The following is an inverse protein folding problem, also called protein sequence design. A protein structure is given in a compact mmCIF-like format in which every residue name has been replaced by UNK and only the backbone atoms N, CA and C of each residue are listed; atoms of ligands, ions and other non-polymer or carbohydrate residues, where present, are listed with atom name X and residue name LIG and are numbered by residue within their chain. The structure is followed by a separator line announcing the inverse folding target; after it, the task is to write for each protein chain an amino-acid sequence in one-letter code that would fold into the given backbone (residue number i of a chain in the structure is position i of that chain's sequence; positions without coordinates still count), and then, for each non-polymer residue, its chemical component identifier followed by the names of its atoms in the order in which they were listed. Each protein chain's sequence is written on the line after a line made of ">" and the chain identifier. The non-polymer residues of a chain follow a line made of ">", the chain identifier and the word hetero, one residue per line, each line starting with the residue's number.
data_IF_820818403687
#
_entry.id   IF_820818403687
#
_cell.length_a   1.000
_cell.length_b   1.000
_cell.length_c   1.000
_cell.angle_alpha   90.00
_cell.angle_beta   90.00
_cell.angle_gamma   90.00
#
_symmetry.space_group_name_H-M   'P 1'
#
loop_
_entity.id
_entity.type
_entity.pdbx_description
1 polymer ?
#
# COMPACT_ATOMS: atom_id res chain seq x y z
N UNK A 1 25.33 -3.28 2.41
CA UNK A 1 24.47 -4.96 2.31
C UNK A 1 23.00 -3.74 1.37
N UNK A 2 22.48 -4.93 1.13
CA UNK A 2 21.46 -4.52 0.20
C UNK A 2 19.98 -5.29 0.74
N UNK A 3 19.14 -4.24 0.67
CA UNK A 3 17.65 -4.39 1.57
C UNK A 3 16.83 -4.53 0.46
N UNK A 4 15.46 -5.29 0.91
CA UNK A 4 14.51 -5.43 0.15
C UNK A 4 13.36 -5.86 0.92
N UNK A 5 12.15 -5.55 0.78
CA UNK A 5 10.62 -5.62 1.40
C UNK A 5 10.12 -6.58 0.71
N UNK A 6 9.24 -6.77 1.49
CA UNK A 6 8.20 -8.07 1.50
C UNK A 6 7.27 -7.64 1.72
N UNK A 7 6.56 -7.52 1.12
CA UNK A 7 4.25 -7.52 1.71
C UNK A 7 4.50 -8.89 0.63
N UNK A 8 3.58 -9.03 -0.48
CA UNK A 8 2.57 -9.78 -0.86
C UNK A 8 3.63 -11.09 -1.72
N UNK A 9 4.78 -10.07 -2.36
CA UNK A 9 5.89 -11.13 -2.45
C UNK A 9 5.44 -11.63 -3.96
N UNK A 10 4.80 -11.17 -4.70
CA UNK A 10 4.17 -10.73 -5.56
C UNK A 10 4.90 -10.46 -7.19
N UNK A 11 5.89 -9.94 -6.93
CA UNK A 11 7.00 -8.94 -8.02
C UNK A 11 7.87 -10.24 -8.80
N UNK A 12 7.66 -10.06 -10.23
CA UNK A 12 8.67 -10.89 -11.29
C UNK A 12 9.74 -10.96 -10.57
N UNK A 13 11.11 -12.48 -10.54
CA UNK A 13 12.10 -12.68 -10.41
C UNK A 13 12.11 -12.62 -9.06
N UNK A 14 11.48 -12.80 -8.13
CA UNK A 14 11.49 -12.78 -6.47
C UNK A 14 12.60 -11.37 -6.09
N UNK A 15 12.31 -10.34 -6.68
CA UNK A 15 13.46 -9.11 -6.61
C UNK A 15 13.07 -8.71 -5.27
N UNK A 16 11.76 -8.73 -4.63
CA UNK A 16 11.51 -8.47 -2.72
C UNK A 16 11.50 -9.53 -1.93
N UNK A 17 12.34 -10.58 -2.49
CA UNK A 17 13.06 -11.72 -1.49
C UNK A 17 14.81 -11.61 -2.15
N UNK A 18 15.07 -10.44 -2.61
CA UNK A 18 16.37 -10.90 -2.56
C UNK A 18 17.51 -9.51 -2.04
N UNK A 19 18.71 -9.82 -1.37
CA UNK A 19 19.40 -8.94 -0.90
C UNK A 19 19.77 -9.57 0.19
N UNK A 20 20.70 -8.95 0.92
CA UNK A 20 21.63 -9.45 2.35
C UNK A 20 20.64 -9.42 3.88
N UNK A 21 19.63 -8.41 3.47
CA UNK A 21 18.37 -8.33 4.34
C UNK A 21 17.19 -8.11 3.82
N UNK A 22 16.81 -9.10 4.30
CA UNK A 22 14.89 -8.75 4.40
C UNK A 22 13.74 -8.45 4.92
N UNK A 23 13.28 -6.83 4.66
CA UNK A 23 12.16 -6.69 5.68
C UNK A 23 10.78 -7.21 5.31
N UNK A 24 10.48 -8.30 6.04
CA UNK A 24 9.46 -9.38 5.65
C UNK A 24 7.77 -8.68 6.64
N UNK A 25 6.99 -8.05 5.68
CA UNK A 25 6.16 -7.30 6.17
C UNK A 25 4.91 -7.86 6.25
N UNK A 26 4.85 -9.24 6.56
CA UNK A 26 3.90 -10.36 5.83
C UNK A 26 2.58 -10.64 7.29
N UNK A 27 3.46 -10.18 8.07
CA UNK A 27 2.72 -10.28 9.86
C UNK A 27 2.38 -9.12 9.96
N UNK A 28 2.48 -7.85 9.58
CA UNK A 28 1.89 -6.56 9.29
C UNK A 28 0.40 -6.88 9.15
N UNK A 29 -0.94 -7.22 8.95
CA UNK A 29 -2.02 -6.98 8.08
C UNK A 29 -2.98 -6.63 8.82
N UNK A 30 -2.88 -5.40 9.51
CA UNK A 30 -4.27 -5.11 10.35
C UNK A 30 -5.07 -3.66 9.23
N UNK A 31 -6.19 -3.82 9.13
CA UNK A 31 -6.69 -2.91 8.61
C UNK A 31 -7.91 -2.51 9.81
N UNK A 32 -8.30 -1.23 9.08
CA UNK A 32 -8.67 -0.41 9.87
C UNK A 32 -9.65 0.62 9.21
N UNK A 33 -10.90 -0.14 9.44
CA UNK A 33 -12.09 1.02 8.37
C UNK A 33 -12.96 1.89 8.96
N UNK A 34 -13.13 3.34 8.28
CA UNK A 34 -13.53 4.32 8.66
C UNK A 34 -14.91 4.31 7.63
N UNK A 35 -15.99 3.46 7.88
CA UNK A 35 -16.81 3.74 6.72
C UNK A 35 -17.86 4.86 6.73
N UNK A 36 -17.78 5.40 7.27
CA UNK A 36 -18.41 7.20 7.63
C UNK A 36 -17.15 8.37 6.33
N UNK A 37 -16.43 7.81 6.48
CA UNK A 37 -15.19 8.45 5.98
C UNK A 37 -14.69 8.03 4.67
N UNK A 38 -15.78 6.60 4.51
CA UNK A 38 -15.13 6.09 3.11
C UNK A 38 -13.32 5.50 3.45
N UNK A 39 -12.75 5.42 3.72
CA UNK A 39 -11.38 5.07 3.87
C UNK A 39 -10.96 4.15 5.22
N UNK A 40 -9.94 3.17 4.43
CA UNK A 40 -9.19 2.56 5.11
C UNK A 40 -7.86 2.71 5.92
N UNK A 41 -6.98 2.24 6.94
CA UNK A 41 -5.69 2.22 7.59
C UNK A 41 -5.41 0.54 6.52
N UNK A 42 -4.31 0.41 6.13
CA UNK A 42 -3.73 -0.81 5.67
C UNK A 42 -2.84 -1.30 5.89
N UNK A 43 -2.44 -2.10 6.49
CA UNK A 43 -1.02 -2.25 6.86
C UNK A 43 -0.07 -2.93 5.66
N UNK A 44 1.18 -3.05 5.38
CA UNK A 44 1.72 -3.39 4.24
C UNK A 44 2.06 -4.33 3.99
N UNK A 45 1.64 -5.30 4.76
CA UNK A 45 1.76 -6.81 4.60
C UNK A 45 0.46 -7.31 4.20
N UNK A 46 -0.62 -7.10 3.89
CA UNK A 46 -1.93 -6.98 3.57
C UNK A 46 -1.90 -7.97 1.88
N UNK A 47 -2.81 -8.71 1.59
CA UNK A 47 -3.26 -8.91 0.45
C UNK A 47 -4.20 -8.20 -0.27
N UNK A 48 -4.67 -8.12 -1.54
CA UNK A 48 -6.00 -7.51 -2.08
C UNK A 48 -7.22 -8.43 -1.33
N UNK A 49 -6.92 -9.42 -1.28
CA UNK A 49 -8.26 -10.71 -0.33
C UNK A 49 -8.71 -10.01 1.13
N UNK A 50 -7.11 -9.44 1.47
CA UNK A 50 -8.12 -9.18 2.73
C UNK A 50 -8.61 -7.60 2.68
N UNK A 51 -8.01 -6.56 2.31
CA UNK A 51 -8.79 -5.68 1.81
C UNK A 51 -9.79 -5.53 1.63
N UNK A 52 -10.56 -6.82 0.37
CA UNK A 52 -11.76 -6.84 -0.22
C UNK A 52 -12.57 -7.37 0.96
N UNK A 53 -11.83 -8.35 1.63
CA UNK A 53 -12.71 -9.35 2.36
C UNK A 53 -13.21 -7.69 3.67
N UNK A 54 -12.45 -7.22 3.86
CA UNK A 54 -12.90 -5.81 5.29
C UNK A 54 -13.64 -5.02 4.65
N UNK A 55 -13.44 -4.21 3.22
CA UNK A 55 -13.91 -3.37 2.54
C UNK A 55 -15.50 -3.79 2.34
N UNK A 56 -15.94 -4.84 1.76
CA UNK A 56 -17.33 -5.65 1.38
C UNK A 56 -17.96 -5.40 2.69
N UNK A 57 -17.22 -6.22 4.23
CA UNK A 57 -18.20 -6.61 5.34
C UNK A 57 -19.08 -4.83 5.84
N UNK A 58 -18.46 -3.56 4.92
CA UNK A 58 -18.77 -2.34 5.19
C UNK A 58 -19.58 -1.83 4.09
N UNK A 59 -19.58 -2.63 3.16
CA UNK A 59 -20.50 -2.69 1.43
C UNK A 59 -19.81 -1.41 0.89
N UNK A 60 -18.41 -1.55 0.88
CA UNK A 60 -17.70 -0.43 0.36
C UNK A 60 -16.69 -1.33 -0.26
N UNK A 61 -15.65 -0.90 -1.24
CA UNK A 61 -14.87 -1.32 -2.23
C UNK A 61 -13.80 0.03 -2.28
N UNK A 62 -12.54 -0.85 -2.71
CA UNK A 62 -11.05 -0.60 -3.03
C UNK A 62 -10.79 -0.77 -4.38
N UNK A 63 -9.77 0.19 -4.75
CA UNK A 63 -9.51 -0.23 -5.97
C UNK A 63 -8.23 -0.90 -6.07
N UNK A 64 -8.44 -2.33 -5.72
CA UNK A 64 -7.52 -3.39 -5.63
C UNK A 64 -7.48 -3.99 -7.51
N UNK A 65 -5.95 -4.99 -7.32
CA UNK A 65 -5.44 -5.84 -8.34
C UNK A 65 -6.87 -7.32 -9.02
N UNK A 66 -6.34 -7.77 -9.91
CA UNK A 66 -6.83 -8.96 -10.63
C UNK A 66 -6.92 -10.27 -9.25
N UNK A 67 -5.22 -10.17 -9.05
CA UNK A 67 -5.07 -11.27 -8.39
C UNK A 67 -4.77 -11.02 -6.71
N UNK A 68 -6.09 -12.28 -6.30
CA UNK A 68 -6.51 -12.38 -4.40
C UNK A 68 -5.32 -11.97 -3.67
N UNK A 69 -4.13 -12.68 -4.30
CA UNK A 69 -2.76 -12.67 -2.87
C UNK A 69 -1.42 -11.68 -3.49
N UNK A 70 -2.10 -10.83 -4.29
CA UNK A 70 -1.20 -9.69 -4.68
C UNK A 70 -0.92 -9.19 -3.34
N UNK A 71 0.52 -8.50 -2.76
CA UNK A 71 0.68 -7.37 -2.13
C UNK A 71 -0.15 -5.97 -2.11
N UNK A 72 -0.99 -5.52 -1.51
CA UNK A 72 -1.28 -4.23 -1.41
C UNK A 72 -0.45 -3.04 -1.77
N UNK A 73 0.71 -2.91 -0.97
CA UNK A 73 1.45 -1.97 -0.99
C UNK A 73 2.31 -2.26 -2.10
N UNK A 74 3.04 -2.84 -2.50
CA UNK A 74 3.46 -2.92 -3.47
C UNK A 74 2.85 -2.21 -4.53
N UNK A 75 1.42 -3.37 -4.76
CA UNK A 75 0.34 -2.71 -5.76
C UNK A 75 0.16 -1.36 -6.03
N UNK A 76 -0.64 -0.48 -4.77
CA UNK A 76 -0.62 0.92 -4.82
C UNK A 76 0.63 1.44 -5.50
N UNK A 77 2.02 1.39 -4.44
CA UNK A 77 3.03 2.46 -3.99
C UNK A 77 3.26 2.11 -5.94
N UNK A 78 3.53 1.16 -6.63
CA UNK A 78 3.04 1.22 -8.06
C UNK A 78 2.41 1.80 -9.15
N UNK A 79 1.16 2.10 -9.13
CA UNK A 79 0.12 2.55 -9.97
C UNK A 79 -0.78 1.66 -9.05
N UNK A 80 -1.04 0.05 -9.82
CA UNK A 80 -2.12 -0.40 -8.85
C UNK A 80 -3.37 -0.51 -10.51
N UNK A 81 -4.08 -1.34 -11.65
CA UNK A 81 -4.78 -1.33 -12.26
C UNK A 81 -5.46 -2.51 -11.91
N UNK A 82 -6.60 -1.71 -11.49
CA UNK A 82 -7.68 -2.93 -11.15
C UNK A 82 -9.13 -2.96 -11.96
N UNK A 83 -9.70 -3.86 -11.73
CA UNK A 83 -11.46 -3.74 -12.56
C UNK A 83 -12.15 -2.48 -11.77
N UNK A 84 -11.51 -1.60 -11.03
CA UNK A 84 -12.73 -0.26 -10.74
C UNK A 84 -12.26 0.49 -11.13
N UNK A 85 -10.61 0.52 -11.57
CA UNK A 85 -9.62 1.59 -12.32
C UNK A 85 -10.50 2.37 -13.60
N UNK A 86 -11.20 1.97 -14.22
CA UNK A 86 -12.03 2.77 -14.94
C UNK A 86 -12.96 3.92 -14.45
N UNK A 87 -13.50 3.61 -13.22
CA UNK A 87 -14.38 4.50 -12.73
C UNK A 87 -13.92 5.32 -11.33
N UNK A 88 -12.86 4.78 -11.02
CA UNK A 88 -12.48 5.23 -9.59
C UNK A 88 -10.79 5.92 -9.86
N UNK A 89 -9.64 5.93 -10.86
CA UNK A 89 -8.78 5.66 -11.16
C UNK A 89 -7.91 4.28 -10.58
N UNK A 90 -6.74 4.47 -10.90
CA UNK A 90 -5.73 3.79 -10.03
C UNK A 90 -5.57 3.56 -8.70
N UNK A 91 -4.80 2.47 -8.39
CA UNK A 91 -5.00 2.31 -6.79
C UNK A 91 -4.60 3.32 -6.31
N UNK A 92 -3.02 3.73 -6.87
CA UNK A 92 -2.22 5.05 -5.90
C UNK A 92 -3.13 6.43 -6.17
N UNK A 93 -3.80 6.44 -7.04
CA UNK A 93 -4.87 7.97 -7.27
C UNK A 93 -5.50 7.74 -6.42
N UNK A 94 -6.31 6.78 -5.32
CA UNK A 94 -6.97 6.20 -4.31
C UNK A 94 -6.07 6.99 -3.01
N UNK A 95 -4.70 6.67 -2.77
CA UNK A 95 -3.93 6.72 -2.09
C UNK A 95 -3.86 8.21 -1.49
N UNK A 96 -4.28 8.41 0.01
CA UNK A 96 -4.47 9.78 0.95
C UNK A 96 -3.64 10.11 2.06
N UNK A 97 -3.00 8.82 2.38
CA UNK A 97 -1.21 9.07 2.93
C UNK A 97 -0.50 7.95 3.42
N UNK A 98 0.35 7.91 3.87
CA UNK A 98 1.50 6.77 3.99
C UNK A 98 2.20 6.89 5.68
N UNK A 99 2.39 5.98 6.37
CA UNK A 99 3.43 5.92 7.08
C UNK A 99 4.24 4.86 6.60
N UNK A 100 5.60 5.66 7.00
CA UNK A 100 6.93 4.54 6.11
C UNK A 100 7.89 4.79 7.64
N UNK A 101 8.39 4.27 7.34
CA UNK A 101 10.07 4.32 8.36
C UNK A 101 11.62 4.89 7.26
N UNK A 102 12.01 5.73 7.51
CA UNK A 102 13.04 6.51 6.29
C UNK A 102 14.46 5.52 6.80
N UNK A 103 15.13 5.78 5.81
CA UNK A 103 16.65 5.41 5.81
C UNK A 103 17.05 5.81 7.34
N UNK A 104 16.89 6.92 7.95
CA UNK A 104 17.32 7.18 9.22
C UNK A 104 16.83 6.48 10.44
N UNK A 105 16.00 5.81 10.21
CA UNK A 105 14.80 4.85 11.21
C UNK A 105 13.82 5.93 11.63
N UNK A 106 13.53 7.11 11.19
CA UNK A 106 12.72 7.68 11.77
C UNK A 106 10.96 7.16 11.21
N UNK A 107 10.64 6.89 11.86
CA UNK A 107 8.90 7.07 11.78
C UNK A 107 8.09 8.46 11.12
N UNK A 108 7.86 8.29 9.93
CA UNK A 108 7.20 9.49 8.87
C UNK A 108 5.66 9.23 8.24
N UNK A 109 5.02 10.63 8.35
CA UNK A 109 3.53 10.50 8.29
C UNK A 109 3.39 11.46 7.17
N UNK A 110 2.96 10.83 6.08
CA UNK A 110 2.98 12.11 4.85
C UNK A 110 1.54 11.81 3.85
N UNK A 111 0.95 12.99 4.09
CA UNK A 111 0.02 12.95 3.36
C UNK A 111 -0.09 14.48 2.23
N UNK A 112 -1.48 14.76 1.66
CA UNK A 112 -0.64 16.12 0.39
C UNK A 112 -0.91 17.76 1.44
N UNK A 113 -1.12 17.54 2.95
CA UNK A 113 -0.90 18.39 3.71
C UNK A 113 0.23 18.68 4.17
N UNK A 114 0.70 17.04 4.97
CA UNK A 114 1.87 17.85 5.42
C UNK A 114 3.09 18.04 4.61
N UNK A 115 3.39 17.04 3.60
CA UNK A 115 4.27 16.60 2.75
C UNK A 115 3.65 16.16 1.36
N UNK A 116 3.27 17.83 0.13
CA UNK A 116 3.06 17.31 -1.17
C UNK A 116 4.00 16.77 -1.74
N UNK A 117 5.22 16.98 -1.68
CA UNK A 117 6.18 16.40 -2.93
C UNK A 117 6.89 15.09 -2.49
N UNK A 118 6.70 14.53 -1.30
CA UNK A 118 6.71 13.15 -0.59
C UNK A 118 5.47 12.64 -1.15
N UNK A 119 4.04 13.23 -0.81
CA UNK A 119 3.37 12.38 -1.07
C UNK A 119 3.40 12.44 -2.68
N UNK A 120 3.70 12.71 -3.88
CA UNK A 120 3.47 12.87 -5.14
C UNK A 120 4.86 11.95 -5.93
N UNK A 121 5.69 11.62 -4.90
CA UNK A 121 6.55 10.65 -4.92
C UNK A 121 6.22 9.44 -4.46
N UNK A 122 5.70 9.23 -3.28
CA UNK A 122 4.74 8.36 -2.65
C UNK A 122 3.63 7.29 -4.17
N UNK A 123 2.96 8.32 -4.72
CA UNK A 123 2.48 7.97 -5.84
C UNK A 123 3.17 7.58 -7.31
N UNK A 124 3.57 6.29 -7.02
CA UNK A 124 3.96 5.37 -8.25
C UNK A 124 5.72 4.98 -8.01
N UNK A 125 6.44 5.69 -7.21
CA UNK A 125 7.84 5.60 -6.48
C UNK A 125 8.00 5.82 -5.07
N UNK A 126 6.86 5.17 -4.42
CA UNK A 126 6.61 5.26 -2.52
C UNK A 126 8.14 4.55 -2.47
N UNK A 127 7.95 3.47 -2.55
CA UNK A 127 9.57 2.77 -1.93
C UNK A 127 10.99 3.11 -2.46
N UNK A 128 10.87 4.12 -2.96
CA UNK A 128 12.09 5.25 -2.92
C UNK A 128 12.75 6.00 -1.80
N UNK A 129 10.94 6.47 -0.79
CA UNK A 129 11.44 7.13 0.74
C UNK A 129 11.71 6.34 1.71
N UNK A 130 11.69 4.87 1.63
CA UNK A 130 11.49 3.80 2.80
C UNK A 130 10.50 3.00 2.98
N UNK A 131 10.70 2.30 4.27
CA UNK A 131 9.50 1.22 4.15
C UNK A 131 8.23 1.37 4.45
N UNK A 132 7.45 1.79 3.79
CA UNK A 132 5.90 1.96 4.07
C UNK A 132 5.70 0.73 4.88
N UNK A 133 5.03 1.21 6.46
CA UNK A 133 3.84 -0.03 6.79
C UNK A 133 2.90 0.11 6.92
N UNK A 134 1.94 1.19 6.47
CA UNK A 134 0.63 1.31 6.29
C UNK A 134 0.36 2.43 5.16
N UNK A 135 -0.68 2.64 4.92
CA UNK A 135 -1.04 3.51 3.78
C UNK A 135 -2.55 3.49 4.03
N UNK A 136 -3.23 4.85 3.95
CA UNK A 136 -4.69 5.38 4.02
C UNK A 136 -5.32 5.42 2.23
N UNK A 137 -6.00 4.66 2.29
CA UNK A 137 -7.04 4.48 0.92
C UNK A 137 -7.97 5.14 1.00
N UNK A 138 -8.57 5.44 0.27
CA UNK A 138 -10.16 5.87 -0.40
C UNK A 138 -11.19 4.41 -0.88
N UNK A 139 -12.12 4.27 -0.14
CA UNK A 139 -13.21 3.17 -0.21
C UNK A 139 -14.31 4.10 -0.87
N UNK A 140 -15.03 3.16 -1.90
CA UNK A 140 -16.23 3.41 -2.87
C UNK A 140 -17.67 2.74 -2.28
#
# INVERSE_FOLDING_TARGET
>A
LSVSVAGGRHMFNNASMQGDIVIDMRLMRSIDIDAEKRTAWVESGCIVFDVDQEAIAHNLAAVTGQFYDTGIAGFTLGGGLGFLSPRYGLSVDNLLAVQLVSPQGELLYIDDETDPEKMWVARGAGWNLGVVIRMKLKLH
#
